data_IF_573542678790
#
_entry.id   IF_573542678790
#
_cell.length_a   1.000
_cell.length_b   1.000
_cell.length_c   1.000
_cell.angle_alpha   90.00
_cell.angle_beta   90.00
_cell.angle_gamma   90.00
#
_symmetry.space_group_name_H-M   'P 1'
#
loop_
_entity.id
_entity.type
_entity.pdbx_description
1 polymer ?
#
# COMPACT_ATOMS: atom_id res chain seq x y z
N UNK A 1 -4.55 1.19 8.34
CA UNK A 1 -4.98 0.12 8.24
C UNK A 1 -5.10 -1.41 7.56
N UNK A 2 -6.41 -2.06 7.72
CA UNK A 2 -6.48 -3.15 7.07
C UNK A 2 -6.70 -3.47 5.94
N UNK A 3 -7.35 -2.39 5.25
CA UNK A 3 -7.54 -2.47 4.00
C UNK A 3 -7.24 -1.36 2.82
N UNK A 4 -6.98 -1.80 1.51
CA UNK A 4 -6.74 -1.37 0.17
C UNK A 4 -8.04 -1.08 -0.51
N UNK A 5 -8.52 0.37 -0.72
CA UNK A 5 -9.77 0.74 -1.70
C UNK A 5 -8.99 1.57 -2.99
N UNK A 6 -9.48 0.77 -4.17
CA UNK A 6 -9.36 1.23 -5.33
C UNK A 6 -10.68 1.90 -5.73
N UNK A 7 -10.42 2.91 -6.41
CA UNK A 7 -11.51 3.69 -6.95
C UNK A 7 -10.96 4.71 -8.43
N UNK A 8 -11.89 4.43 -9.14
CA UNK A 8 -11.70 4.77 -10.49
C UNK A 8 -12.81 6.46 -10.98
N UNK A 9 -12.31 7.48 -10.61
CA UNK A 9 -13.40 8.80 -10.70
C UNK A 9 -13.00 9.44 -11.82
N UNK A 10 -14.40 9.97 -12.15
CA UNK A 10 -14.55 10.74 -13.31
C UNK A 10 -14.54 12.12 -13.07
N UNK A 11 -15.40 13.29 -14.03
CA UNK A 11 -15.95 14.26 -13.72
C UNK A 11 -16.92 14.12 -13.46
N UNK A 12 -18.13 13.19 -13.70
CA UNK A 12 -19.37 12.61 -13.45
C UNK A 12 -19.33 11.67 -11.80
N UNK A 13 -18.69 11.40 -11.38
CA UNK A 13 -18.25 10.84 -10.18
C UNK A 13 -17.23 9.46 -10.44
N UNK A 14 -17.69 8.46 -9.00
CA UNK A 14 -17.49 7.12 -9.39
C UNK A 14 -17.69 6.19 -10.35
N UNK A 15 -16.98 5.80 -10.50
CA UNK A 15 -17.27 4.96 -12.45
C UNK A 15 -16.98 3.64 -11.70
N UNK A 16 -15.86 3.16 -10.81
CA UNK A 16 -15.52 1.62 -10.08
C UNK A 16 -15.12 2.12 -8.59
N UNK A 17 -15.37 1.19 -7.96
CA UNK A 17 -15.20 1.15 -6.81
C UNK A 17 -14.41 -0.07 -6.19
N UNK A 18 -13.59 -0.70 -5.78
CA UNK A 18 -13.48 -1.72 -4.86
C UNK A 18 -12.64 -2.04 -3.86
N UNK A 19 -12.89 -2.93 -2.77
CA UNK A 19 -12.11 -2.63 -1.44
C UNK A 19 -11.57 -4.26 -1.36
N UNK A 20 -9.98 -4.17 -0.77
CA UNK A 20 -9.63 -5.80 -0.26
C UNK A 20 -9.18 -5.35 1.03
N UNK A 21 -9.12 -7.03 1.49
CA UNK A 21 -8.90 -6.66 2.70
C UNK A 21 -7.15 -6.81 3.14
N UNK A 22 -6.65 -6.40 2.76
CA UNK A 22 -4.80 -6.11 2.71
C UNK A 22 -4.72 -4.75 2.51
N UNK A 23 -3.92 -4.80 3.97
CA UNK A 23 -3.33 -3.52 4.25
C UNK A 23 -1.74 -3.72 4.50
N UNK A 24 -1.49 -2.27 5.83
CA UNK A 24 -0.35 -2.42 6.15
C UNK A 24 -0.37 -3.77 7.27
N UNK A 25 -1.20 -4.34 7.93
CA UNK A 25 -1.51 -4.97 8.96
C UNK A 25 -0.98 -6.49 8.59
N UNK A 26 -1.42 -6.73 7.08
CA UNK A 26 -1.16 -7.76 5.93
C UNK A 26 0.12 -8.02 6.21
N UNK A 27 0.81 -6.68 5.73
CA UNK A 27 2.44 -6.76 5.49
C UNK A 27 3.08 -7.13 7.04
N UNK A 28 2.56 -6.53 8.19
CA UNK A 28 3.26 -7.12 9.20
C UNK A 28 2.80 -8.57 9.13
N UNK A 29 2.21 -9.32 9.53
CA UNK A 29 2.14 -10.44 9.59
C UNK A 29 2.56 -11.32 8.83
N UNK A 30 2.82 -10.77 7.33
CA UNK A 30 3.34 -11.91 6.87
C UNK A 30 5.34 -11.44 6.85
N UNK A 31 5.40 -10.34 7.40
CA UNK A 31 6.61 -9.86 8.20
C UNK A 31 6.96 -10.61 9.58
N UNK A 32 6.30 -10.73 9.82
CA UNK A 32 6.31 -11.88 11.52
C UNK A 32 6.31 -13.12 11.05
N UNK A 33 5.65 -13.76 9.98
CA UNK A 33 5.62 -15.13 9.70
C UNK A 33 7.47 -15.60 8.94
N UNK A 34 7.28 -14.47 8.09
CA UNK A 34 8.75 -14.80 7.41
C UNK A 34 10.00 -14.88 8.71
N UNK A 35 9.94 -13.78 9.60
CA UNK A 35 10.80 -14.05 10.75
C UNK A 35 11.24 -15.24 11.24
N UNK A 36 9.77 -15.58 11.62
CA UNK A 36 9.47 -16.74 12.32
C UNK A 36 10.37 -17.95 11.94
N UNK A 37 9.78 -18.29 10.02
CA UNK A 37 10.31 -19.18 9.51
C UNK A 37 11.78 -19.04 9.26
N UNK A 38 12.14 -18.13 8.65
CA UNK A 38 13.70 -17.36 7.95
C UNK A 38 14.86 -17.65 9.37
N UNK A 39 14.66 -16.80 9.99
CA UNK A 39 15.53 -16.32 11.92
C UNK A 39 15.14 -17.56 12.52
N UNK A 40 14.03 -18.02 12.84
CA UNK A 40 13.54 -18.85 13.92
C UNK A 40 13.65 -17.44 15.07
N UNK A 41 12.84 -17.02 14.84
CA UNK A 41 12.38 -16.29 16.00
C UNK A 41 11.89 -14.95 15.71
N UNK A 42 10.57 -14.79 17.11
CA UNK A 42 9.58 -14.27 17.00
C UNK A 42 9.68 -12.72 17.84
N UNK A 43 9.01 -12.23 16.67
CA UNK A 43 8.63 -11.13 17.06
C UNK A 43 6.97 -10.12 17.01
N UNK A 44 7.31 -9.09 17.28
CA UNK A 44 5.77 -8.48 17.74
C UNK A 44 5.32 -7.45 16.31
N UNK A 45 4.02 -7.28 16.41
CA UNK A 45 3.51 -6.00 15.48
C UNK A 45 4.22 -4.72 15.17
N UNK A 46 5.01 -4.39 16.65
CA UNK A 46 5.25 -3.12 16.35
C UNK A 46 6.93 -3.41 15.86
N UNK A 47 7.29 -4.30 15.96
CA UNK A 47 8.84 -4.80 15.54
C UNK A 47 8.50 -4.86 14.03
N UNK A 48 7.60 -5.79 13.68
CA UNK A 48 7.01 -5.78 11.90
C UNK A 48 7.25 -4.65 11.55
N UNK A 49 6.23 -3.82 12.27
CA UNK A 49 5.79 -1.88 11.70
C UNK A 49 6.90 -1.74 11.35
N UNK A 50 8.10 -1.49 12.25
CA UNK A 50 9.32 -0.92 12.27
C UNK A 50 10.39 -1.18 11.19
N UNK A 51 10.30 -2.66 11.37
CA UNK A 51 10.89 -3.76 9.99
C UNK A 51 10.23 -2.77 8.61
N UNK A 52 9.18 -3.09 8.63
CA UNK A 52 8.34 -2.26 7.11
C UNK A 52 8.54 -1.06 7.12
N UNK A 53 8.94 -0.50 8.12
CA UNK A 53 8.66 1.23 7.80
C UNK A 53 10.53 1.49 7.00
N UNK A 54 11.10 0.95 7.75
CA UNK A 54 12.99 0.87 7.62
C UNK A 54 13.41 0.56 6.36
N UNK A 55 12.86 -1.03 6.22
CA UNK A 55 13.30 -2.08 5.00
C UNK A 55 12.67 -2.27 4.31
N UNK A 56 11.47 -1.77 4.17
CA UNK A 56 10.07 -2.56 3.36
C UNK A 56 10.16 -1.98 2.28
N UNK A 57 10.21 -2.61 0.97
CA UNK A 57 9.89 -2.31 -0.60
C UNK A 57 9.22 -3.03 -1.40
N UNK A 58 8.33 -2.58 -2.11
CA UNK A 58 7.62 -3.09 -2.95
C UNK A 58 8.27 -3.91 -4.05
N UNK A 59 9.45 -3.32 -4.69
CA UNK A 59 10.35 -3.31 -5.81
C UNK A 59 11.55 -3.11 -5.25
N UNK A 60 12.89 -3.72 -5.75
CA UNK A 60 14.40 -3.81 -5.36
C UNK A 60 14.52 -2.91 -6.33
N UNK A 61 15.81 -2.40 -5.83
CA UNK A 61 16.77 -1.37 -6.55
C UNK A 61 17.79 -2.15 -7.33
N UNK A 62 18.01 -2.41 -8.57
CA UNK A 62 18.45 -3.43 -9.57
C UNK A 62 20.00 -3.15 -9.02
N UNK A 63 20.81 -1.35 -8.56
CA UNK A 63 22.09 -1.70 -8.34
C UNK A 63 22.39 -1.13 -6.96
N UNK A 64 21.04 -1.14 -6.03
CA UNK A 64 21.51 -0.62 -4.73
C UNK A 64 21.64 -1.86 -3.84
N UNK A 65 22.68 -1.59 -2.72
CA UNK A 65 22.70 -2.08 -1.71
C UNK A 65 21.62 -2.59 -0.99
N UNK A 66 21.30 -3.98 -0.26
CA UNK A 66 20.37 -4.04 0.11
C UNK A 66 20.26 -3.26 1.92
N UNK A 67 19.13 -2.75 2.11
CA UNK A 67 19.01 -2.05 3.63
C UNK A 67 18.91 -3.42 4.40
N UNK A 68 19.84 -2.64 5.23
CA UNK A 68 19.57 -3.44 6.68
C UNK A 68 19.13 -3.21 8.11
N UNK A 69 18.75 -3.90 8.76
CA UNK A 69 17.76 -3.53 10.34
C UNK A 69 17.96 -4.81 11.18
N UNK A 70 18.90 -4.05 12.47
CA UNK A 70 18.72 -5.31 13.51
C UNK A 70 18.15 -4.87 14.30
N UNK A 71 17.43 -5.89 14.57
CA UNK A 71 16.05 -6.14 15.94
C UNK A 71 16.10 -7.38 16.77
N UNK A 72 15.45 -7.29 17.70
CA UNK A 72 15.16 -7.94 18.59
C UNK A 72 14.07 -8.91 19.13
N UNK A 73 14.20 -10.17 19.32
CA UNK A 73 13.15 -11.30 19.20
C UNK A 73 13.28 -12.01 20.02
N UNK A 74 12.78 -12.96 20.27
CA UNK A 74 12.46 -14.25 20.88
C UNK A 74 12.94 -15.53 20.15
N UNK A 75 14.25 -15.85 20.51
CA UNK A 75 15.01 -17.01 19.99
C UNK A 75 13.80 -18.41 20.41
N UNK A 76 12.93 -18.93 19.22
CA UNK A 76 12.07 -19.92 19.27
C UNK A 76 12.70 -21.10 19.99
N UNK A 77 14.05 -21.81 19.56
CA UNK A 77 14.37 -23.06 20.18
C UNK A 77 14.60 -22.86 21.75
N UNK A 78 15.54 -21.39 21.84
CA UNK A 78 15.89 -20.77 23.66
C UNK A 78 15.03 -20.18 24.38
N UNK A 79 14.04 -19.90 23.88
CA UNK A 79 13.07 -18.63 24.62
C UNK A 79 13.79 -17.66 24.96
N UNK A 80 14.92 -17.17 24.77
CA UNK A 80 15.34 -16.35 25.09
C UNK A 80 15.36 -15.27 24.61
N UNK A 81 16.07 -13.73 24.57
CA UNK A 81 16.09 -13.07 23.38
C UNK A 81 17.06 -12.43 22.41
N UNK A 82 17.07 -12.79 21.21
CA UNK A 82 18.11 -12.74 20.73
C UNK A 82 18.48 -11.15 19.53
N UNK A 83 19.01 -11.31 18.68
CA UNK A 83 19.26 -9.96 18.00
C UNK A 83 19.46 -10.51 16.34
N UNK A 84 18.87 -10.37 15.82
CA UNK A 84 18.94 -10.62 13.97
C UNK A 84 18.85 -9.41 13.24
N UNK A 85 19.42 -9.92 12.10
CA UNK A 85 19.51 -8.38 10.99
C UNK A 85 18.49 -9.15 10.07
N UNK A 86 17.83 -7.92 9.50
CA UNK A 86 16.75 -8.27 8.00
C UNK A 86 17.24 -7.37 7.35
N UNK A 87 17.22 -7.83 5.94
CA UNK A 87 17.19 -6.89 4.94
C UNK A 87 16.19 -7.00 4.10
N UNK A 88 16.34 -5.92 3.48
CA UNK A 88 14.93 -5.55 2.35
C UNK A 88 14.66 -6.44 1.28
N UNK A 89 15.69 -7.65 0.97
CA UNK A 89 15.60 -8.26 0.15
C UNK A 89 14.46 -9.20 1.06
N UNK A 90 14.76 -10.00 2.07
CA UNK A 90 13.69 -10.82 2.95
C UNK A 90 12.32 -10.15 3.14
N UNK A 91 12.24 -8.71 3.24
CA UNK A 91 11.05 -8.00 3.61
C UNK A 91 10.38 -8.33 2.18
N UNK A 92 11.01 -7.80 0.95
CA UNK A 92 10.08 -7.88 -0.45
C UNK A 92 9.82 -9.27 -0.60
N UNK A 93 10.48 -10.29 -0.32
CA UNK A 93 10.14 -11.83 -0.58
C UNK A 93 8.83 -12.14 0.27
N UNK A 94 8.96 -11.41 1.75
CA UNK A 94 7.83 -11.77 2.49
C UNK A 94 6.63 -10.82 2.08
N UNK A 95 6.57 -9.65 1.54
CA UNK A 95 5.08 -8.87 1.46
C UNK A 95 4.61 -9.42 -0.07
N UNK A 96 5.28 -9.99 -1.05
CA UNK A 96 4.61 -10.27 -2.03
C UNK A 96 3.88 -10.76 -2.42
N UNK A 97 3.27 -11.71 -2.02
CA UNK A 97 1.92 -12.24 -2.27
C UNK A 97 0.66 -10.67 -1.82
N UNK A 98 0.44 -10.60 -1.18
CA UNK A 98 -0.34 -9.62 -0.50
C UNK A 98 -0.15 -8.12 -1.89
N UNK A 99 1.13 -7.70 -2.06
CA UNK A 99 1.51 -6.58 -3.23
C UNK A 99 1.01 -7.30 -4.51
N UNK A 100 1.25 -8.83 -4.94
CA UNK A 100 0.98 -8.94 -6.08
C UNK A 100 -0.91 -9.29 -6.09
N UNK A 101 -1.52 -9.32 -4.79
CA UNK A 101 -3.20 -9.36 -4.16
C UNK A 101 -3.72 -8.12 -5.33
N UNK A 102 -2.85 -6.87 -4.85
CA UNK A 102 -2.84 -5.06 -4.59
C UNK A 102 -2.83 -5.00 -6.23
N UNK A 103 -1.92 -5.32 -7.06
CA UNK A 103 -1.48 -5.14 -8.38
C UNK A 103 -2.96 -5.93 -9.29
N UNK A 104 -2.97 -7.50 -8.99
CA UNK A 104 -4.11 -8.05 -9.98
C UNK A 104 -5.67 -7.06 -10.12
N UNK A 105 -5.78 -6.49 -8.36
CA UNK A 105 -6.98 -5.61 -8.14
C UNK A 105 -6.65 -4.53 -9.02
N UNK A 106 -5.71 -4.05 -9.26
CA UNK A 106 -5.94 -2.42 -9.68
C UNK A 106 -6.24 -2.88 -11.03
N UNK A 107 -5.39 -3.81 -11.88
CA UNK A 107 -5.50 -4.60 -13.26
C UNK A 107 -7.08 -4.70 -13.39
N UNK A 108 -7.73 -5.44 -12.16
CA UNK A 108 -9.18 -6.16 -13.14
C UNK A 108 -9.82 -4.59 -12.92
N UNK A 109 -9.50 -3.62 -11.73
CA UNK A 109 -10.43 -2.53 -12.26
C UNK A 109 -10.00 -1.50 -13.63
N UNK A 110 -8.89 -1.08 -13.81
CA UNK A 110 -8.33 -1.09 -15.03
C UNK A 110 -9.48 -1.68 -16.20
N UNK A 111 -9.20 -2.83 -16.23
CA UNK A 111 -9.95 -3.96 -17.80
C UNK A 111 -11.86 -3.62 -17.25
N UNK A 112 -12.04 -3.36 -16.27
CA UNK A 112 -13.78 -2.72 -16.29
C UNK A 112 -13.80 -1.63 -15.95
N UNK A 113 -12.94 -0.68 -16.93
CA UNK A 113 -13.12 0.84 -16.90
C UNK A 113 -13.86 0.93 -18.60
N UNK A 114 -14.79 2.03 -18.62
CA UNK A 114 -15.32 2.13 -19.95
C UNK A 114 -14.30 2.66 -20.83
N UNK A 115 -14.20 2.49 -22.08
CA UNK A 115 -13.17 2.36 -23.23
C UNK A 115 -13.08 4.01 -23.53
N UNK A 116 -14.28 4.79 -22.91
CA UNK A 116 -13.74 6.02 -23.01
C UNK A 116 -12.98 6.65 -22.19
N UNK A 117 -12.73 6.20 -20.96
CA UNK A 117 -11.80 6.63 -19.90
C UNK A 117 -10.41 5.92 -20.13
N UNK A 118 -10.17 5.42 -21.26
CA UNK A 118 -8.85 5.00 -21.38
C UNK A 118 -7.66 6.14 -21.45
N UNK A 119 -7.82 6.95 -22.26
CA UNK A 119 -7.25 7.78 -22.54
C UNK A 119 -6.74 8.53 -21.29
N UNK A 120 -7.62 9.08 -20.79
CA UNK A 120 -7.70 9.97 -19.45
C UNK A 120 -6.68 9.51 -18.73
N UNK A 121 -6.97 7.96 -18.17
CA UNK A 121 -6.59 7.13 -17.37
C UNK A 121 -5.12 7.56 -17.77
N UNK A 122 -4.56 6.90 -19.43
CA UNK A 122 -3.39 6.49 -19.08
C UNK A 122 -2.51 7.82 -19.07
N UNK A 123 -2.93 9.39 -19.75
CA UNK A 123 -2.55 10.32 -19.07
C UNK A 123 -2.38 11.01 -17.26
N UNK A 124 -3.44 10.83 -17.03
CA UNK A 124 -3.47 11.34 -15.68
C UNK A 124 -2.57 9.47 -14.61
N UNK A 125 -2.48 8.76 -15.17
CA UNK A 125 -1.79 7.90 -14.03
C UNK A 125 -3.04 7.49 -12.86
N UNK A 126 -2.00 6.80 -11.76
CA UNK A 126 -2.53 6.36 -10.87
C UNK A 126 -1.74 7.02 -9.37
N UNK A 127 -2.71 7.35 -8.41
CA UNK A 127 -2.76 8.11 -7.60
C UNK A 127 -2.77 7.49 -6.24
N UNK A 128 -1.56 7.40 -5.68
CA UNK A 128 -1.41 6.12 -4.26
C UNK A 128 -1.77 7.60 -3.22
N UNK A 129 -2.92 7.19 -2.28
CA UNK A 129 -2.99 7.90 -1.22
C UNK A 129 -2.93 6.82 0.57
N UNK A 130 -3.01 7.25 1.49
CA UNK A 130 -2.81 6.30 2.77
C UNK A 130 -1.35 5.98 3.35
N UNK A 131 -1.51 5.08 4.57
CA UNK A 131 -0.22 4.84 4.81
C UNK A 131 0.37 3.76 4.14
N UNK A 132 -0.21 2.54 3.35
CA UNK A 132 0.10 1.55 2.49
C UNK A 132 0.92 2.35 1.08
N UNK A 133 0.88 4.12 1.06
CA UNK A 133 1.63 4.39 -0.35
C UNK A 133 2.91 4.66 0.46
N UNK A 134 3.23 4.98 1.76
CA UNK A 134 4.46 5.37 1.57
C UNK A 134 5.66 3.66 1.69
N UNK A 135 4.81 2.92 1.16
CA UNK A 135 5.99 1.14 0.86
C UNK A 135 6.86 2.33 0.21
N UNK A 136 8.15 1.79 0.28
CA UNK A 136 9.04 2.36 -0.44
C UNK A 136 9.23 1.61 -2.37
N UNK A 137 8.66 2.21 -3.17
CA UNK A 137 9.18 1.36 -4.56
C UNK A 137 7.89 1.45 -4.87
N UNK A 138 6.42 1.36 -4.04
CA UNK A 138 5.25 0.82 -4.46
C UNK A 138 4.49 1.34 -5.78
N UNK A 139 4.84 2.56 -5.95
CA UNK A 139 4.82 4.03 -7.11
C UNK A 139 4.70 3.11 -8.48
N UNK A 140 6.47 2.73 -8.14
CA UNK A 140 7.24 2.12 -9.21
C UNK A 140 6.77 0.83 -9.49
N UNK A 141 6.65 -0.37 -8.49
CA UNK A 141 5.89 -1.73 -8.62
C UNK A 141 4.34 -1.50 -9.70
N UNK A 142 3.49 -0.38 -9.20
CA UNK A 142 2.36 -0.41 -10.30
C UNK A 142 2.53 0.39 -11.49
N UNK A 143 3.21 0.88 -11.49
CA UNK A 143 3.85 1.32 -12.67
C UNK A 143 4.54 0.56 -13.94
N UNK A 144 5.19 -0.51 -13.20
CA UNK A 144 5.75 -1.24 -14.40
C UNK A 144 4.92 -2.18 -14.64
N UNK A 145 3.73 -2.62 -13.72
CA UNK A 145 3.21 -3.37 -13.85
C UNK A 145 1.53 -3.54 -14.54
N UNK A 146 1.06 -1.75 -14.79
CA UNK A 146 0.23 -1.59 -15.19
C UNK A 146 0.76 -0.83 -16.41
N UNK A 147 1.58 -0.25 -16.10
CA UNK A 147 2.23 0.57 -17.66
C UNK A 147 1.52 2.03 -17.75
N UNK A 148 1.62 2.05 -16.36
CA UNK A 148 0.56 3.97 -16.75
C UNK A 148 1.45 4.59 -14.60
N UNK A 149 1.20 6.14 -15.92
CA UNK A 149 2.01 6.54 -14.22
C UNK A 149 1.54 6.25 -12.59
N UNK A 150 2.73 6.49 -12.11
CA UNK A 150 1.56 6.16 -10.45
C UNK A 150 2.28 6.95 -9.87
N UNK A 151 1.88 7.57 -9.03
CA UNK A 151 2.10 8.92 -7.84
C UNK A 151 2.05 8.75 -6.77
N UNK A 152 2.52 8.82 -5.80
CA UNK A 152 2.18 9.41 -4.06
C UNK A 152 1.78 10.77 -3.79
N UNK A 153 0.34 10.50 -3.08
CA UNK A 153 -0.12 11.96 -3.14
C UNK A 153 0.59 12.78 -1.94
N UNK A 154 0.59 14.14 -2.45
CA UNK A 154 0.62 15.37 -1.37
C UNK A 154 0.63 14.87 0.48
N UNK A 155 1.16 14.44 1.15
CA UNK A 155 0.82 14.14 2.78
C UNK A 155 -0.48 13.28 2.57
N UNK A 156 -0.02 11.77 1.75
CA UNK A 156 -0.53 10.94 1.80
C UNK A 156 -1.92 9.59 2.66
N UNK A 157 -1.18 10.42 4.58
CA UNK A 157 -2.13 10.21 5.41
C UNK A 157 -3.07 11.28 5.73
N UNK A 158 -2.79 12.35 5.50
CA UNK A 158 -4.21 13.12 5.41
C UNK A 158 -5.10 13.24 4.57
N UNK A 159 -5.28 12.46 3.43
CA UNK A 159 -6.19 12.72 1.77
C UNK A 159 -7.31 12.77 1.89
N UNK A 160 -7.56 11.18 3.13
CA UNK A 160 -9.24 10.84 3.84
C UNK A 160 -9.79 11.45 4.35
N UNK A 161 -9.16 12.19 5.39
CA UNK A 161 -9.37 13.32 6.65
C UNK A 161 -9.65 14.57 6.05
N UNK A 162 -9.24 15.11 5.02
CA UNK A 162 -9.08 16.42 3.96
C UNK A 162 -10.28 16.02 3.65
N UNK A 163 -10.58 14.85 2.49
CA UNK A 163 -11.59 14.47 1.45
C UNK A 163 -12.58 14.88 2.43
N UNK A 164 -13.45 14.02 3.56
CA UNK A 164 -14.27 14.23 4.32
C UNK A 164 -14.41 15.63 5.40
N UNK A 165 -13.34 16.18 5.48
CA UNK A 165 -13.37 17.62 6.09
C UNK A 165 -14.27 18.92 4.82
N UNK A 166 -14.16 18.48 3.47
CA UNK A 166 -14.27 19.61 2.59
C UNK A 166 -16.05 18.81 2.08
N UNK A 167 -16.27 17.59 2.68
CA UNK A 167 -17.99 17.44 2.43
C UNK A 167 -18.69 18.09 3.28
N UNK A 168 -18.06 18.03 4.58
CA UNK A 168 -18.75 18.76 5.59
C UNK A 168 -19.01 20.59 5.29
N UNK A 169 -18.14 20.91 4.51
CA UNK A 169 -17.64 22.15 4.53
C UNK A 169 -18.81 22.56 3.55
N UNK A 170 -19.45 21.90 2.68
CA UNK A 170 -20.85 21.33 1.49
C UNK A 170 -21.92 20.90 2.36
N UNK A 171 -22.27 20.51 3.50
CA UNK A 171 -23.05 20.23 4.08
C UNK A 171 -23.31 21.52 4.85
N UNK A 172 -22.73 22.56 4.89
CA UNK A 172 -22.68 23.75 6.06
C UNK A 172 -22.85 25.01 4.79
N UNK A 173 -23.11 24.67 3.31
CA UNK A 173 -23.17 25.69 2.26
C UNK A 173 -24.52 25.20 1.38
N UNK A 174 -25.59 25.71 1.59
CA UNK A 174 -26.89 24.84 1.24
C UNK A 174 -27.34 25.45 -0.26
N UNK A 175 -25.90 26.06 -0.99
CA UNK A 175 -26.49 27.06 -1.99
C UNK A 175 -25.66 26.02 -3.12
N UNK A 176 -24.86 24.79 -2.31
CA UNK A 176 -23.81 23.84 -3.36
C UNK A 176 -25.08 22.82 -3.81
N UNK A 177 -25.15 22.47 -5.10
CA UNK A 177 -25.80 21.24 -5.57
C UNK A 177 -24.74 20.37 -5.34
N UNK A 178 -24.96 19.22 -4.49
CA UNK A 178 -24.06 18.24 -4.06
C UNK A 178 -24.42 17.16 -5.26
N UNK A 179 -23.47 17.29 -6.09
CA UNK A 179 -23.66 15.92 -7.19
C UNK A 179 -22.95 14.66 -6.77
N UNK A 180 -24.29 14.14 -5.36
CA UNK A 180 -24.41 12.68 -5.43
C UNK A 180 -25.42 11.98 -5.97
N UNK A 181 -25.05 11.64 -7.66
CA UNK A 181 -25.45 10.40 -7.97
C UNK A 181 -25.80 9.22 -7.39
N UNK A 182 -26.71 8.92 -6.87
CA UNK A 182 -26.96 7.51 -6.26
C UNK A 182 -26.46 6.29 -7.31
#
# INVERSE_FOLDING_TARGET
>A
GGTTEIAIISLQGCVYADSLRIGGDVFDEQIINYVRKAHGCVIGETTAEIIKKEVGMALPEADAKALEIEVRGRNLAEGVPRAITVTSDEITQAISDPLQSIVSAVKSALEQTPPELSSDIAERGIVLTGGGALLRNLDKLLAQETGLPAVVAEDPLTCVTRGGGKVLEFFDNPNHDMLFVG
#
